data_IF_847361452812
#
_entry.id   IF_847361452812
#
_cell.length_a   1.000
_cell.length_b   1.000
_cell.length_c   1.000
_cell.angle_alpha   90.00
_cell.angle_beta   90.00
_cell.angle_gamma   90.00
#
_symmetry.space_group_name_H-M   'P 1'
#
loop_
_entity.id
_entity.type
_entity.pdbx_description
1 polymer ?
#
# COMPACT_ATOMS: atom_id res chain seq x y z
N UNK A 1 -26.23 -37.15 -20.20
CA UNK A 1 -26.58 -36.75 -18.87
C UNK A 1 -26.13 -35.30 -18.50
N UNK A 2 -26.92 -34.85 -18.24
CA UNK A 2 -27.56 -33.01 -17.68
C UNK A 2 -26.89 -33.16 -16.22
N UNK A 3 -26.24 -31.91 -16.40
CA UNK A 3 -25.73 -31.66 -15.12
C UNK A 3 -25.98 -30.18 -14.94
N UNK A 4 -28.05 -30.04 -14.77
CA UNK A 4 -28.09 -28.89 -14.20
C UNK A 4 -28.61 -29.80 -13.10
N UNK A 5 -28.15 -29.16 -11.77
CA UNK A 5 -28.66 -28.72 -10.06
C UNK A 5 -27.70 -28.26 -9.63
N UNK A 6 -28.20 -27.64 -8.66
CA UNK A 6 -28.23 -26.67 -7.73
C UNK A 6 -26.63 -26.90 -7.13
N UNK A 7 -26.26 -25.87 -6.87
CA UNK A 7 -25.81 -25.06 -5.18
C UNK A 7 -26.07 -23.76 -5.11
N UNK A 8 -26.97 -23.32 -4.42
CA UNK A 8 -27.97 -22.10 -4.21
C UNK A 8 -26.50 -20.88 -3.31
N UNK A 9 -26.14 -19.98 -3.61
CA UNK A 9 -25.15 -19.19 -2.93
C UNK A 9 -26.38 -18.38 -2.14
N UNK A 10 -26.16 -17.96 -1.28
CA UNK A 10 -26.76 -17.73 0.04
C UNK A 10 -26.68 -16.31 -0.08
N UNK A 11 -27.87 -15.11 -0.37
CA UNK A 11 -28.02 -13.48 0.13
C UNK A 11 -26.97 -13.60 0.90
N UNK A 12 -25.80 -12.84 0.94
CA UNK A 12 -25.05 -12.28 1.97
C UNK A 12 -25.60 -11.32 1.97
N UNK A 13 -26.30 -10.78 3.15
CA UNK A 13 -26.70 -9.43 3.94
C UNK A 13 -25.39 -8.40 4.10
N UNK A 14 -25.47 -8.06 2.99
CA UNK A 14 -24.13 -7.02 3.16
C UNK A 14 -24.54 -5.28 4.02
N UNK A 15 -24.74 -5.79 5.33
CA UNK A 15 -25.00 -5.01 6.52
C UNK A 15 -24.09 -5.03 6.99
N UNK A 16 -22.67 -4.78 6.56
CA UNK A 16 -21.43 -5.04 7.45
C UNK A 16 -20.73 -3.09 6.72
N UNK A 17 -21.20 -2.24 8.05
CA UNK A 17 -20.55 -1.26 7.46
C UNK A 17 -19.25 -1.20 7.80
N UNK A 18 -18.80 -0.94 6.64
CA UNK A 18 -16.85 -1.37 6.82
C UNK A 18 -16.14 -0.34 7.63
N UNK A 19 -16.24 -0.54 9.00
CA UNK A 19 -15.40 -0.18 9.39
C UNK A 19 -14.58 0.28 9.20
N UNK A 20 -13.74 1.12 8.25
CA UNK A 20 -12.87 1.11 7.62
C UNK A 20 -11.06 1.06 8.76
N UNK A 21 -10.41 -0.08 8.62
CA UNK A 21 -9.51 -0.36 9.51
C UNK A 21 -8.68 0.72 10.30
N UNK A 22 -8.43 1.10 10.93
CA UNK A 22 -8.19 1.82 11.89
C UNK A 22 -6.43 1.86 11.69
N UNK A 23 -5.60 2.60 11.04
CA UNK A 23 -4.48 3.11 10.60
C UNK A 23 -3.48 3.24 12.06
N UNK A 24 -3.93 4.57 12.39
CA UNK A 24 -3.15 4.85 13.47
C UNK A 24 -4.02 6.24 14.16
N UNK A 25 -3.67 5.64 15.78
CA UNK A 25 -4.14 7.25 16.38
C UNK A 25 -2.70 8.45 16.42
N UNK A 26 -3.24 9.75 15.38
CA UNK A 26 -2.63 11.14 15.51
C UNK A 26 -2.35 11.94 16.50
N UNK A 27 -2.03 12.72 17.32
CA UNK A 27 -1.76 13.67 18.01
C UNK A 27 -1.18 14.95 17.05
N UNK A 28 -2.30 16.11 16.87
CA UNK A 28 -1.86 16.92 16.48
C UNK A 28 -1.14 18.26 17.20
N UNK A 29 -0.55 19.12 16.67
CA UNK A 29 0.41 20.51 17.51
C UNK A 29 -0.88 21.23 18.68
N UNK A 30 -1.71 20.94 18.80
CA UNK A 30 -2.72 21.59 19.96
C UNK A 30 -3.28 20.48 20.55
N UNK A 31 -2.30 19.30 20.40
CA UNK A 31 -2.98 18.10 21.49
C UNK A 31 -3.58 17.60 21.39
N UNK A 32 -5.04 17.60 20.57
CA UNK A 32 -6.22 17.01 19.59
C UNK A 32 -5.70 15.65 19.22
N UNK A 33 -6.41 14.36 19.80
CA UNK A 33 -6.33 13.20 19.25
C UNK A 33 -7.29 13.14 18.14
N UNK A 34 -6.58 12.14 16.84
CA UNK A 34 -7.44 11.95 15.99
C UNK A 34 -6.88 10.30 15.83
N UNK A 35 -8.79 9.54 15.31
CA UNK A 35 -8.40 8.05 14.74
C UNK A 35 -8.19 8.20 13.35
N UNK A 36 -6.78 7.85 12.63
CA UNK A 36 -6.91 8.05 10.99
C UNK A 36 -7.23 6.54 10.79
N UNK A 37 -8.04 6.40 9.67
CA UNK A 37 -8.22 5.44 8.73
C UNK A 37 -7.63 5.72 7.20
N UNK A 38 -7.26 4.45 6.80
CA UNK A 38 -7.15 4.30 5.64
C UNK A 38 -8.02 3.71 4.63
N UNK A 39 -8.93 4.37 3.69
CA UNK A 39 -9.52 3.71 2.64
C UNK A 39 -8.10 2.99 1.40
N UNK A 40 -9.25 2.02 1.04
CA UNK A 40 -8.98 1.57 -0.49
C UNK A 40 -7.96 2.22 -1.40
N UNK A 41 -6.57 1.86 -1.54
CA UNK A 41 -5.59 3.25 -2.77
C UNK A 41 -6.17 2.86 -3.65
N UNK A 42 -5.93 3.82 -4.42
CA UNK A 42 -6.36 4.17 -5.92
C UNK A 42 -5.16 3.80 -6.84
N UNK A 43 -5.13 3.09 -7.48
CA UNK A 43 -3.90 2.73 -8.71
C UNK A 43 -4.08 3.50 -10.24
N UNK A 44 -3.21 4.25 -10.64
CA UNK A 44 -3.37 4.89 -11.72
C UNK A 44 -2.21 4.50 -12.08
N UNK A 45 -1.54 3.04 -13.30
CA UNK A 45 -0.90 3.04 -13.04
C UNK A 45 -0.22 3.37 -14.83
N UNK A 46 -1.07 4.10 -15.75
CA UNK A 46 -0.41 5.54 -16.60
C UNK A 46 0.24 6.46 -16.24
N UNK A 47 -0.59 6.66 -14.92
CA UNK A 47 0.39 7.99 -14.52
C UNK A 47 1.44 7.75 -13.85
N UNK A 48 1.89 6.71 -12.82
CA UNK A 48 2.58 5.92 -12.40
C UNK A 48 2.19 6.27 -10.44
N UNK A 49 0.91 6.51 -10.10
CA UNK A 49 0.80 7.22 -8.99
C UNK A 49 0.15 5.76 -8.21
N UNK A 50 0.05 5.99 -6.72
CA UNK A 50 -1.13 5.46 -5.76
C UNK A 50 -1.21 6.27 -4.93
N UNK A 51 -2.96 6.95 -4.96
CA UNK A 51 -3.62 7.32 -4.08
C UNK A 51 -4.21 6.83 -2.85
N UNK A 52 -3.42 7.78 -2.03
CA UNK A 52 -4.12 6.94 -0.63
C UNK A 52 -5.04 7.90 0.11
N UNK A 53 -5.86 7.63 0.84
CA UNK A 53 -6.96 8.70 1.10
C UNK A 53 -7.32 7.90 2.69
N UNK A 54 -6.56 9.10 3.49
CA UNK A 54 -6.87 9.14 4.86
C UNK A 54 -8.13 10.15 5.51
N UNK A 55 -8.52 9.19 6.45
CA UNK A 55 -9.95 10.22 6.70
C UNK A 55 -9.49 10.51 8.78
N UNK A 56 -10.08 11.24 8.93
CA UNK A 56 -9.52 11.56 10.52
C UNK A 56 -10.65 12.07 11.57
N UNK A 57 -10.77 11.42 12.73
CA UNK A 57 -12.00 11.53 13.59
C UNK A 57 -11.59 11.99 14.66
N UNK A 58 -11.99 13.35 15.20
CA UNK A 58 -11.36 13.21 16.38
C UNK A 58 -12.59 12.79 17.64
N UNK A 59 -12.50 12.57 19.06
CA UNK A 59 -13.30 12.60 19.71
C UNK A 59 -14.44 13.45 20.09
N UNK A 60 -14.12 14.57 19.55
CA UNK A 60 -15.42 15.80 19.47
C UNK A 60 -16.24 15.19 18.16
N UNK A 61 -16.28 14.52 17.47
CA UNK A 61 -17.21 14.33 16.26
C UNK A 61 -16.55 15.03 15.19
N UNK A 62 -15.09 15.89 15.40
CA UNK A 62 -14.33 16.80 14.06
C UNK A 62 -14.14 15.46 13.13
N UNK A 63 -14.45 15.90 12.07
CA UNK A 63 -13.66 15.46 11.04
C UNK A 63 -12.99 16.08 9.70
N UNK A 64 -11.79 15.09 9.21
CA UNK A 64 -10.98 15.88 8.08
C UNK A 64 -10.68 14.57 7.23
N UNK A 65 -10.09 15.09 6.24
CA UNK A 65 -9.91 14.07 5.04
C UNK A 65 -8.88 14.43 4.61
N UNK A 66 -7.42 13.53 3.65
CA UNK A 66 -6.27 14.27 3.66
C UNK A 66 -5.97 12.83 1.94
N UNK A 67 -5.70 13.68 1.15
CA UNK A 67 -4.73 12.44 -0.04
C UNK A 67 -3.53 13.00 -0.05
N UNK A 68 -3.12 11.29 -0.10
CA UNK A 68 -1.60 11.84 -0.66
C UNK A 68 -1.44 10.86 -1.90
N UNK A 69 -0.15 11.44 -2.47
CA UNK A 69 0.15 11.05 -4.12
C UNK A 69 1.52 10.41 -3.74
N UNK A 70 1.26 9.06 -3.84
CA UNK A 70 2.72 7.88 -4.00
C UNK A 70 3.12 7.37 -5.67
N UNK A 71 4.21 8.43 -5.85
CA UNK A 71 4.63 8.14 -7.30
C UNK A 71 5.35 6.94 -7.01
N UNK A 72 5.25 5.78 -7.79
CA UNK A 72 6.63 4.54 -8.01
C UNK A 72 7.10 4.41 -8.90
N UNK A 73 8.11 3.44 -8.61
CA UNK A 73 9.04 2.75 -10.02
C UNK A 73 8.95 1.39 -9.64
N UNK A 74 8.92 0.48 -10.94
CA UNK A 74 8.85 -0.81 -10.84
C UNK A 74 10.58 -1.26 -10.44
N UNK A 75 10.68 -2.89 -9.86
CA UNK A 75 11.97 -2.65 -9.98
C UNK A 75 12.52 -3.17 -11.03
N UNK A 76 12.36 -3.35 -12.04
CA UNK A 76 13.08 -3.35 -13.24
C UNK A 76 13.81 -1.82 -13.99
N UNK A 77 13.06 -0.61 -13.74
CA UNK A 77 13.13 0.49 -13.73
C UNK A 77 14.75 0.88 -12.58
N UNK A 78 14.19 0.45 -11.48
CA UNK A 78 15.18 0.56 -10.32
C UNK A 78 16.75 -0.31 -10.74
N UNK A 79 16.66 -1.37 -11.25
CA UNK A 79 17.54 -1.71 -12.34
C UNK A 79 18.53 -1.50 -13.15
N UNK A 80 17.48 -0.78 -14.01
CA UNK A 80 18.02 0.10 -14.89
C UNK A 80 18.68 1.46 -14.63
N UNK A 81 17.99 2.06 -13.73
CA UNK A 81 18.55 3.29 -13.23
C UNK A 81 20.22 3.08 -12.67
N UNK A 82 19.89 2.00 -11.75
CA UNK A 82 21.38 1.66 -11.11
C UNK A 82 22.57 1.43 -12.00
N UNK A 83 22.30 0.26 -13.14
CA UNK A 83 23.11 0.35 -14.30
C UNK A 83 23.53 0.97 -14.85
N UNK A 84 22.84 2.39 -15.22
CA UNK A 84 22.80 3.12 -15.91
C UNK A 84 23.80 4.16 -15.34
N UNK A 85 23.70 4.52 -13.59
CA UNK A 85 24.57 5.38 -13.41
C UNK A 85 25.60 4.59 -12.53
N UNK A 86 25.87 3.27 -12.87
CA UNK A 86 27.22 2.75 -12.82
C UNK A 86 27.17 1.83 -11.34
N UNK A 87 26.27 1.41 -10.85
CA UNK A 87 25.97 0.58 -9.65
C UNK A 87 26.07 -0.72 -10.22
N UNK A 88 26.74 -1.75 -9.02
CA UNK A 88 26.28 -3.32 -9.33
C UNK A 88 25.27 -3.20 -8.23
N UNK A 89 23.83 -4.34 -8.55
CA UNK A 89 23.26 -4.83 -7.96
C UNK A 89 23.73 -6.28 -7.07
N UNK A 90 23.99 -6.10 -5.65
CA UNK A 90 24.37 -7.04 -4.98
C UNK A 90 23.62 -7.46 -4.52
N UNK A 91 22.49 -8.03 -3.92
CA UNK A 91 20.95 -8.15 -3.68
C UNK A 91 19.90 -7.29 -3.59
N UNK A 92 18.71 -7.93 -3.48
CA UNK A 92 17.49 -7.43 -3.26
C UNK A 92 16.59 -8.17 -2.93
N UNK A 93 16.06 -7.76 -1.63
CA UNK A 93 15.45 -8.16 -0.63
C UNK A 93 13.88 -7.75 -0.45
N UNK A 94 12.95 -8.71 0.10
CA UNK A 94 11.24 -8.43 0.26
C UNK A 94 10.84 -7.76 1.70
N UNK A 95 12.22 -7.23 2.49
CA UNK A 95 12.19 -6.79 3.61
C UNK A 95 13.63 -6.06 4.38
N UNK A 96 13.49 -5.28 5.31
CA UNK A 96 14.75 -4.91 6.18
C UNK A 96 15.67 -6.22 6.94
N UNK A 97 15.11 -7.48 7.13
CA UNK A 97 15.58 -8.49 7.84
C UNK A 97 16.18 -9.42 6.85
N UNK A 98 16.34 -9.08 5.38
CA UNK A 98 17.12 -9.30 4.48
C UNK A 98 15.83 -10.86 4.08
N UNK A 99 14.91 -10.64 3.86
CA UNK A 99 13.45 -11.87 3.35
C UNK A 99 14.01 -11.98 1.91
N UNK A 100 14.02 -13.14 1.30
CA UNK A 100 14.18 -13.29 0.05
C UNK A 100 12.82 -12.13 -0.88
N UNK A 101 13.32 -11.50 -2.13
CA UNK A 101 12.13 -11.00 -2.22
C UNK A 101 11.37 -11.08 -3.19
N UNK A 102 9.76 -11.53 -3.32
CA UNK A 102 9.07 -11.77 -4.28
C UNK A 102 7.85 -10.90 -4.24
N UNK A 103 7.50 -10.85 -5.38
CA UNK A 103 7.23 -9.36 -6.28
C UNK A 103 5.69 -9.38 -5.96
N UNK A 104 4.68 -10.58 -5.41
CA UNK A 104 3.49 -10.57 -5.26
C UNK A 104 3.29 -10.94 -3.78
N UNK A 105 4.33 -10.94 -2.54
CA UNK A 105 4.16 -11.27 -1.43
C UNK A 105 4.87 -9.92 -0.74
N UNK A 106 5.85 -9.30 -1.14
CA UNK A 106 6.54 -8.54 -0.79
C UNK A 106 6.21 -7.25 -0.38
N UNK A 107 5.96 -6.75 0.69
CA UNK A 107 5.24 -4.84 0.61
C UNK A 107 6.86 -3.65 0.51
N UNK A 108 7.79 -4.90 1.14
CA UNK A 108 9.19 -3.63 0.83
C UNK A 108 10.39 -4.43 -0.33
N UNK A 109 10.81 -3.45 -1.22
CA UNK A 109 11.52 -4.05 -1.54
C UNK A 109 12.96 -3.33 -1.28
N UNK A 110 14.15 -3.88 -0.66
CA UNK A 110 15.50 -3.32 -0.61
C UNK A 110 16.24 -3.75 -1.45
N UNK A 111 17.38 -2.79 -1.96
CA UNK A 111 18.32 -3.32 -2.85
C UNK A 111 19.77 -2.48 -1.80
N UNK A 112 20.69 -3.55 -2.29
CA UNK A 112 22.06 -3.53 -1.88
C UNK A 112 22.61 -3.28 -3.01
N UNK A 113 23.63 -2.09 -3.31
CA UNK A 113 24.32 -1.64 -4.68
C UNK A 113 25.25 -0.95 -4.49
N UNK A 114 26.32 -1.92 -5.15
CA UNK A 114 28.06 -1.26 -5.14
C UNK A 114 28.48 -0.20 -6.19
N UNK A 115 28.63 0.75 -6.08
CA UNK A 115 29.35 1.73 -6.90
C UNK A 115 30.33 0.99 -7.89
N UNK A 116 30.54 1.20 -9.68
CA UNK A 116 31.72 0.53 -10.04
C UNK A 116 32.79 1.65 -9.77
N UNK A 117 33.92 1.54 -9.86
CA UNK A 117 35.32 2.36 -9.76
C UNK A 117 35.64 2.77 -7.77
#
# INVERSE_FOLDING_TARGET
VDPSANNAAAEVDDDEEEDGDVLVMAMDADGREWTVYERDPEVDAEARIIRCTYEFEAATGERASQVNEHFYILPAEVDAMLDATGFDVESVHGGFEREPFDEDESIHVVYAARKRG
#
